data_IF_810643788350
#
_entry.id   IF_810643788350
#
_cell.length_a   1.000
_cell.length_b   1.000
_cell.length_c   1.000
_cell.angle_alpha   90.00
_cell.angle_beta   90.00
_cell.angle_gamma   90.00
#
_symmetry.space_group_name_H-M   'P 1'
#
loop_
_entity.id
_entity.type
_entity.pdbx_description
1 polymer ?
#
# COMPACT_ATOMS: atom_id res chain seq x y z
N UNK A 1 74.71 -5.25 34.57
CA UNK A 1 74.53 -4.29 33.77
C UNK A 1 72.45 -4.24 33.91
N UNK A 2 71.99 -2.79 33.29
CA UNK A 2 70.93 -2.07 33.60
C UNK A 2 69.98 -3.26 32.52
N UNK A 3 68.65 -3.53 32.76
CA UNK A 3 67.23 -3.10 32.13
C UNK A 3 67.31 -2.67 30.75
N UNK A 4 66.03 -3.47 29.99
CA UNK A 4 65.51 -2.73 29.08
C UNK A 4 64.12 -3.84 28.89
N UNK A 5 63.11 -3.56 29.42
CA UNK A 5 61.32 -3.59 28.45
C UNK A 5 60.87 -4.23 28.05
N UNK A 6 59.64 -5.07 28.20
CA UNK A 6 58.78 -5.07 28.07
C UNK A 6 57.99 -4.21 27.17
N UNK A 7 57.15 -4.21 25.83
CA UNK A 7 55.63 -5.00 25.85
C UNK A 7 56.11 -5.62 24.23
N UNK A 8 54.62 -6.33 24.10
CA UNK A 8 52.75 -6.43 23.43
C UNK A 8 52.50 -7.92 24.02
N UNK A 9 51.42 -7.87 24.58
CA UNK A 9 50.42 -8.45 24.00
C UNK A 9 49.70 -8.86 22.91
N UNK A 10 48.42 -10.25 23.10
CA UNK A 10 47.25 -10.24 22.15
C UNK A 10 48.06 -10.98 21.35
N UNK A 11 47.46 -12.13 20.53
CA UNK A 11 45.74 -12.90 20.88
C UNK A 11 45.90 -14.08 21.17
N UNK A 12 45.16 -14.64 22.07
CA UNK A 12 43.53 -15.03 21.87
C UNK A 12 43.20 -15.71 21.02
N UNK A 13 43.36 -17.12 21.72
CA UNK A 13 42.62 -18.32 21.70
C UNK A 13 41.35 -18.35 20.86
N UNK A 14 41.36 -19.19 19.48
CA UNK A 14 40.52 -19.51 18.69
C UNK A 14 39.48 -20.54 19.80
N UNK A 15 38.34 -20.12 20.05
CA UNK A 15 37.04 -21.14 20.82
C UNK A 15 36.01 -20.41 20.03
N UNK A 16 35.51 -21.52 19.26
CA UNK A 16 33.91 -21.97 19.38
C UNK A 16 33.10 -21.00 19.40
N UNK A 17 32.62 -20.21 18.66
CA UNK A 17 31.12 -20.19 18.63
C UNK A 17 30.74 -19.94 17.03
N UNK A 18 30.26 -21.78 16.68
CA UNK A 18 29.48 -21.79 15.84
C UNK A 18 28.24 -20.95 16.32
N UNK A 19 28.29 -19.98 15.08
CA UNK A 19 27.31 -19.23 15.17
C UNK A 19 26.08 -20.01 15.22
N UNK A 20 25.09 -20.12 16.27
CA UNK A 20 23.35 -20.30 15.78
C UNK A 20 22.77 -19.53 14.71
N UNK A 21 23.21 -19.57 13.53
CA UNK A 21 22.44 -18.58 12.88
C UNK A 21 21.64 -19.16 11.75
N UNK A 22 20.95 -20.31 12.33
CA UNK A 22 19.71 -21.11 11.90
C UNK A 22 18.90 -20.53 13.01
N UNK A 23 18.08 -19.47 12.73
CA UNK A 23 16.67 -19.31 13.40
C UNK A 23 16.90 -17.83 13.90
N UNK A 24 16.62 -17.04 12.61
CA UNK A 24 16.18 -15.60 13.05
C UNK A 24 15.19 -15.19 11.84
N UNK A 25 14.96 -15.68 11.09
CA UNK A 25 13.39 -15.59 10.35
C UNK A 25 12.51 -14.63 11.49
N UNK A 26 13.20 -13.29 11.90
CA UNK A 26 12.45 -12.80 12.91
C UNK A 26 11.30 -12.03 11.67
N UNK A 27 9.85 -13.15 12.16
CA UNK A 27 8.63 -12.21 11.27
C UNK A 27 8.60 -10.65 11.81
N UNK A 28 8.72 -9.71 10.33
CA UNK A 28 8.43 -8.26 10.59
C UNK A 28 7.58 -8.12 11.80
N UNK A 29 7.39 -7.28 12.76
CA UNK A 29 6.66 -6.23 13.53
C UNK A 29 5.05 -6.14 13.30
N UNK A 30 3.91 -5.89 13.31
CA UNK A 30 2.63 -5.33 13.10
C UNK A 30 3.03 -4.14 13.16
N UNK A 31 4.03 -3.31 13.87
CA UNK A 31 4.56 -2.11 13.60
C UNK A 31 4.97 -1.44 12.17
N UNK A 32 6.06 -1.93 12.08
CA UNK A 32 6.61 -2.42 10.56
C UNK A 32 5.73 -2.42 9.47
N UNK A 33 4.91 -3.07 9.55
CA UNK A 33 4.47 -3.69 8.56
C UNK A 33 3.05 -2.49 8.54
N UNK A 34 2.59 -2.09 9.71
CA UNK A 34 1.53 -0.38 9.84
C UNK A 34 2.32 0.68 8.86
N UNK A 35 3.58 0.43 9.49
CA UNK A 35 4.68 2.10 8.70
C UNK A 35 4.35 1.73 7.27
N UNK A 36 4.94 0.72 6.85
CA UNK A 36 5.22 0.47 5.30
C UNK A 36 4.15 0.89 4.61
N UNK A 37 2.77 0.14 4.88
CA UNK A 37 1.43 -0.01 4.68
C UNK A 37 0.63 1.32 4.70
N UNK A 38 1.11 1.86 5.45
CA UNK A 38 0.39 3.67 5.38
C UNK A 38 1.07 4.28 4.56
N UNK A 39 2.69 4.21 4.29
CA UNK A 39 2.95 4.93 3.74
C UNK A 39 2.62 4.90 2.25
N UNK A 40 2.35 3.54 1.79
CA UNK A 40 2.26 3.31 0.60
C UNK A 40 0.60 4.08 0.26
N UNK A 41 0.00 4.09 1.10
CA UNK A 41 -1.38 4.14 1.32
C UNK A 41 -1.61 5.83 0.95
N UNK A 42 -0.72 6.42 1.60
CA UNK A 42 -0.81 8.09 1.93
C UNK A 42 -0.37 8.40 0.57
N UNK A 43 0.84 7.65 -0.14
CA UNK A 43 0.97 8.17 -1.54
C UNK A 43 -0.41 7.81 -2.73
N UNK A 44 -1.37 7.01 -2.24
CA UNK A 44 -1.97 6.82 -3.19
C UNK A 44 -3.64 7.75 -2.86
N UNK A 45 -3.59 8.02 -1.70
CA UNK A 45 -4.40 9.34 -1.19
C UNK A 45 -4.17 10.24 -1.49
N UNK A 46 -3.02 10.88 -1.85
CA UNK A 46 -2.17 12.22 -2.00
C UNK A 46 -2.15 12.50 -3.66
N UNK A 47 -2.07 11.25 -4.13
CA UNK A 47 -2.34 11.08 -5.62
C UNK A 47 -4.10 11.32 -6.21
N UNK A 48 -4.66 10.61 -5.29
CA UNK A 48 -5.89 10.86 -5.82
C UNK A 48 -6.82 12.40 -5.61
N UNK A 49 -5.94 12.37 -4.50
CA UNK A 49 -6.13 14.02 -4.09
C UNK A 49 -6.23 15.01 -5.12
N UNK A 50 -4.71 15.14 -5.35
CA UNK A 50 -4.27 16.33 -6.51
C UNK A 50 -4.85 16.08 -7.38
N UNK A 51 -6.00 14.86 -7.94
CA UNK A 51 -6.40 14.88 -9.38
C UNK A 51 -7.56 15.63 -9.06
N UNK A 52 -8.41 15.11 -8.11
CA UNK A 52 -9.83 15.99 -7.82
C UNK A 52 -9.70 17.49 -7.89
N UNK A 53 -8.22 17.94 -7.33
CA UNK A 53 -8.36 19.52 -7.21
C UNK A 53 -8.30 19.61 -8.31
N UNK A 54 -7.86 19.17 -9.55
CA UNK A 54 -7.25 19.91 -10.80
C UNK A 54 -8.71 19.39 -11.95
N UNK A 55 -9.03 18.48 -11.66
CA UNK A 55 -9.72 17.54 -12.70
C UNK A 55 -10.89 18.16 -13.07
N UNK A 56 -11.83 18.34 -14.57
CA UNK A 56 -12.99 18.48 -15.00
C UNK A 56 -13.59 17.17 -15.32
N UNK A 57 -14.51 16.53 -15.08
CA UNK A 57 -15.44 15.69 -15.64
C UNK A 57 -15.19 15.52 -17.01
N UNK A 58 -14.03 14.94 -17.66
CA UNK A 58 -14.00 14.49 -19.17
C UNK A 58 -13.26 13.04 -19.23
N UNK A 59 -13.28 12.84 -20.72
CA UNK A 59 -12.74 11.42 -21.08
C UNK A 59 -11.06 11.45 -20.64
N UNK A 60 -10.39 12.61 -20.95
CA UNK A 60 -9.56 12.84 -20.58
C UNK A 60 -8.86 12.40 -18.74
N UNK A 61 -9.63 13.07 -18.39
CA UNK A 61 -10.08 13.38 -16.74
C UNK A 61 -9.96 11.32 -16.41
N UNK A 62 -11.10 10.78 -16.75
CA UNK A 62 -11.22 8.98 -16.55
C UNK A 62 -10.30 8.85 -17.02
N UNK A 63 -9.50 8.63 -17.81
CA UNK A 63 -8.40 8.07 -18.24
C UNK A 63 -7.25 8.45 -17.69
N UNK A 64 -6.77 9.20 -16.80
CA UNK A 64 -6.10 10.01 -16.09
C UNK A 64 -6.60 8.76 -14.57
N UNK A 65 -7.76 8.78 -14.21
CA UNK A 65 -8.07 8.40 -13.31
C UNK A 65 -7.59 6.98 -12.79
N UNK A 66 -8.41 6.16 -14.18
CA UNK A 66 -7.98 4.75 -14.54
C UNK A 66 -6.33 4.39 -14.28
N UNK A 67 -5.37 5.09 -14.98
CA UNK A 67 -4.46 5.08 -14.57
C UNK A 67 -3.87 5.14 -13.42
N UNK A 68 -3.97 6.44 -12.40
CA UNK A 68 -3.97 6.48 -10.61
C UNK A 68 -4.49 4.63 -9.78
N UNK A 69 -5.62 4.79 -10.20
CA UNK A 69 -5.96 3.49 -9.73
C UNK A 69 -5.53 2.22 -9.74
N UNK A 70 -4.91 1.52 -11.51
CA UNK A 70 -4.50 0.85 -11.74
C UNK A 70 -2.80 0.89 -11.11
N UNK A 71 -2.13 2.35 -11.45
CA UNK A 71 -0.99 2.02 -10.72
C UNK A 71 -1.51 1.66 -8.86
N UNK A 72 -2.24 2.33 -8.30
CA UNK A 72 -2.64 2.30 -7.08
C UNK A 72 -2.40 0.87 -6.74
N UNK A 73 -3.48 0.07 -7.42
CA UNK A 73 -3.47 -1.41 -7.26
C UNK A 73 -1.99 -2.15 -6.98
N UNK A 74 -1.39 -2.03 -8.24
CA UNK A 74 0.45 -2.42 -8.09
C UNK A 74 0.87 -2.07 -7.11
N UNK A 75 1.21 -0.71 -6.74
CA UNK A 75 2.08 -0.25 -5.65
C UNK A 75 1.57 -1.42 -4.60
N UNK A 76 -0.04 -1.58 -4.09
CA UNK A 76 -0.24 -2.42 -2.79
C UNK A 76 -0.38 -3.64 -3.01
N UNK A 77 -0.10 -4.12 -4.13
CA UNK A 77 0.10 -5.43 -4.61
C UNK A 77 1.21 -5.72 -4.49
N UNK A 78 1.87 -5.25 -4.71
CA UNK A 78 3.96 -5.11 -4.92
C UNK A 78 4.55 -5.27 -3.57
N UNK A 79 3.96 -4.93 -2.61
CA UNK A 79 4.40 -4.98 -1.44
C UNK A 79 5.05 -6.00 -0.69
N UNK A 80 5.97 -6.02 -0.10
CA UNK A 80 6.27 -7.56 0.71
C UNK A 80 5.71 -7.95 1.34
N UNK A 81 5.03 -9.06 1.04
CA UNK A 81 4.01 -9.95 1.83
C UNK A 81 4.55 -9.57 3.77
N UNK A 82 2.77 -9.00 3.78
CA UNK A 82 2.18 -9.23 5.26
C UNK A 82 2.09 -10.59 6.05
N UNK A 83 2.14 -10.23 7.19
CA UNK A 83 2.54 -11.41 7.70
C UNK A 83 0.56 -11.13 9.50
N UNK A 84 1.33 -10.01 9.28
CA UNK A 84 -0.42 -10.05 10.21
C UNK A 84 -1.47 -10.11 9.19
N UNK A 85 -2.71 -10.69 9.59
CA UNK A 85 -4.18 -11.18 9.20
C UNK A 85 -4.49 -10.04 8.54
N UNK A 86 -4.88 -8.95 9.64
CA UNK A 86 -5.47 -7.82 9.42
C UNK A 86 -4.88 -7.46 8.15
N UNK A 87 -3.31 -6.78 8.20
CA UNK A 87 -2.99 -6.01 6.99
C UNK A 87 -3.16 -7.16 5.54
N UNK A 88 -2.89 -8.03 5.50
CA UNK A 88 -3.34 -8.91 4.32
C UNK A 88 -4.50 -8.52 4.21
N UNK A 89 -5.82 -8.63 4.84
CA UNK A 89 -6.94 -8.55 4.56
C UNK A 89 -7.42 -7.19 4.34
N UNK A 90 -6.64 -6.15 3.84
CA UNK A 90 -6.74 -4.72 4.07
C UNK A 90 -5.83 -4.45 2.81
N UNK A 91 -5.04 -5.57 2.51
CA UNK A 91 -4.14 -5.75 0.71
C UNK A 91 -5.10 -5.94 0.39
N UNK A 92 -5.83 -7.35 0.32
CA UNK A 92 -6.56 -7.38 -0.25
C UNK A 92 -8.07 -6.77 -0.65
N UNK A 93 -8.59 -6.09 -0.12
CA UNK A 93 -9.80 -5.54 -0.11
C UNK A 93 -9.65 -3.76 -0.71
N UNK A 94 -8.30 -3.34 -0.45
CA UNK A 94 -7.52 -1.68 -1.54
C UNK A 94 -7.34 -2.81 -2.62
N UNK A 95 -6.66 -3.93 -2.95
CA UNK A 95 -6.46 -4.16 -4.44
C UNK A 95 -7.36 -4.52 -5.38
N UNK A 96 -8.94 -5.11 -4.86
CA UNK A 96 -9.83 -5.26 -5.33
C UNK A 96 -10.65 -4.00 -5.71
N UNK A 97 -10.50 -2.82 -4.84
CA UNK A 97 -11.19 -1.61 -5.34
C UNK A 97 -10.60 -0.93 -5.86
N UNK A 98 -9.55 -0.60 -6.09
CA UNK A 98 -8.32 -0.38 -7.08
C UNK A 98 -8.73 -1.63 -8.80
N UNK A 99 -8.89 -2.31 -8.27
CA UNK A 99 -9.45 -3.05 -9.85
C UNK A 99 -10.76 -3.02 -10.08
N UNK A 100 -11.90 -2.34 -9.30
CA UNK A 100 -12.69 -1.94 -9.13
C UNK A 100 -12.90 -0.78 -9.97
N UNK A 101 -12.79 0.15 -9.59
CA UNK A 101 -12.71 1.44 -10.11
C UNK A 101 -11.80 1.24 -11.49
N UNK A 102 -10.71 0.67 -11.96
CA UNK A 102 -9.91 0.78 -13.20
C UNK A 102 -11.14 -0.08 -14.44
N UNK A 103 -11.54 -1.01 -13.93
CA UNK A 103 -12.83 -1.86 -14.36
C UNK A 103 -13.80 -1.09 -15.23
N UNK A 104 -14.50 -0.54 -14.24
CA UNK A 104 -15.86 0.46 -14.17
C UNK A 104 -15.47 1.64 -14.90
N UNK A 105 -13.98 2.29 -15.02
CA UNK A 105 -13.60 3.10 -15.70
C UNK A 105 -13.52 3.18 -16.90
N UNK A 106 -12.77 2.19 -17.18
CA UNK A 106 -12.55 1.37 -18.75
C UNK A 106 -13.69 1.11 -19.25
N UNK A 107 -14.88 0.37 -18.60
CA UNK A 107 -16.15 0.04 -19.05
C UNK A 107 -16.98 1.38 -20.05
N UNK A 108 -16.77 2.42 -19.22
CA UNK A 108 -17.10 4.11 -19.26
C UNK A 108 -16.43 4.70 -20.75
N UNK A 109 -14.99 4.27 -20.99
CA UNK A 109 -14.16 4.65 -22.05
C UNK A 109 -14.70 4.09 -23.51
N UNK A 110 -15.43 2.80 -23.14
CA UNK A 110 -15.75 2.01 -24.34
C UNK A 110 -16.83 2.39 -25.05
N UNK A 111 -17.09 3.33 -25.64
CA UNK A 111 -18.08 4.12 -26.33
C UNK A 111 -19.27 3.18 -27.14
N UNK A 112 -18.46 1.92 -27.82
CA UNK A 112 -19.28 1.08 -28.77
C UNK A 112 -20.26 0.22 -27.18
N UNK A 113 -19.30 -0.30 -26.68
CA UNK A 113 -19.91 -1.23 -25.65
C UNK A 113 -21.11 -0.26 -24.55
N UNK A 114 -21.02 1.51 -24.51
CA UNK A 114 -22.26 2.03 -24.06
C UNK A 114 -23.62 2.58 -25.16
N UNK A 115 -23.03 2.40 -26.45
CA UNK A 115 -23.91 2.67 -27.25
C UNK A 115 -24.93 1.13 -27.32
N UNK A 116 -24.47 0.38 -27.79
CA UNK A 116 -24.91 -1.06 -27.75
C UNK A 116 -25.51 -1.48 -26.23
N UNK A 117 -25.64 -1.22 -25.36
CA UNK A 117 -26.21 -1.49 -24.51
C UNK A 117 -25.48 -0.43 -22.56
N UNK A 118 -26.64 1.01 -22.85
CA UNK A 118 -26.41 1.67 -21.66
C UNK A 118 -26.64 0.90 -20.54
N UNK A 119 -27.02 0.31 -20.45
CA UNK A 119 -27.00 -0.63 -18.81
C UNK A 119 -25.21 -0.64 -18.53
N UNK A 120 -24.64 -0.68 -19.09
CA UNK A 120 -23.08 -0.74 -18.98
C UNK A 120 -22.86 0.43 -18.37
N UNK A 121 -22.71 1.60 -18.54
CA UNK A 121 -22.47 2.94 -18.55
C UNK A 121 -23.05 2.84 -16.86
N UNK A 122 -24.31 2.88 -16.50
CA UNK A 122 -25.08 3.25 -15.23
C UNK A 122 -24.36 2.07 -14.69
N UNK A 123 -24.07 0.50 -14.80
CA UNK A 123 -23.94 -0.22 -14.08
C UNK A 123 -22.49 0.38 -13.66
N UNK A 124 -21.48 0.85 -14.87
CA UNK A 124 -19.84 1.30 -14.04
C UNK A 124 -19.79 2.53 -13.51
N UNK A 125 -20.94 3.22 -13.66
CA UNK A 125 -20.90 4.47 -12.46
C UNK A 125 -21.77 4.30 -11.39
N UNK A 126 -22.41 3.53 -11.31
CA UNK A 126 -22.69 2.76 -9.70
C UNK A 126 -21.60 2.47 -8.88
N UNK A 127 -20.90 1.79 -9.72
CA UNK A 127 -19.65 0.80 -9.21
C UNK A 127 -18.81 1.80 -8.79
N UNK A 128 -18.68 3.14 -9.37
CA UNK A 128 -17.83 3.89 -9.22
C UNK A 128 -18.14 4.64 -7.81
N UNK A 129 -19.37 4.70 -7.80
CA UNK A 129 -19.94 5.66 -6.47
C UNK A 129 -19.73 4.45 -5.26
N UNK A 130 -20.15 3.45 -5.97
CA UNK A 130 -19.86 2.24 -4.61
C UNK A 130 -18.45 2.11 -3.87
N UNK A 131 -17.77 2.11 -4.73
CA UNK A 131 -16.47 2.20 -4.42
C UNK A 131 -15.38 3.34 -4.06
N UNK A 132 -16.09 4.43 -4.15
CA UNK A 132 -15.46 6.02 -3.01
C UNK A 132 -16.40 5.73 -1.62
N UNK A 133 -17.54 5.15 -1.66
CA UNK A 133 -18.38 5.16 -0.77
C UNK A 133 -17.10 3.90 0.74
N UNK A 134 -17.01 2.53 -0.06
CA UNK A 134 -15.73 1.74 0.42
C UNK A 134 -14.77 1.86 0.67
N UNK A 135 -13.44 2.74 0.06
CA UNK A 135 -12.44 3.81 -0.21
C UNK A 135 -12.68 4.07 1.74
N UNK A 136 -13.50 5.13 1.69
CA UNK A 136 -13.49 6.18 2.70
C UNK A 136 -13.82 4.87 3.95
N UNK A 137 -14.46 3.87 4.18
CA UNK A 137 -14.86 3.19 5.05
C UNK A 137 -13.50 1.86 5.57
N UNK A 138 -13.14 1.89 4.16
CA UNK A 138 -11.53 0.97 4.00
C UNK A 138 -10.40 1.47 4.88
N UNK A 139 -10.42 2.78 4.53
CA UNK A 139 -9.02 3.76 4.74
C UNK A 139 -9.47 4.05 6.52
N UNK A 140 -10.76 4.08 6.65
CA UNK A 140 -11.10 4.64 7.96
C UNK A 140 -10.85 3.77 9.31
N UNK A 141 -11.44 2.38 8.54
CA UNK A 141 -11.15 1.30 9.19
C UNK A 141 -8.91 0.52 9.60
N UNK A 142 -8.73 1.03 8.35
CA UNK A 142 -7.31 0.83 8.64
C UNK A 142 -6.89 1.76 9.34
N UNK A 143 -7.03 3.32 9.47
CA UNK A 143 -6.09 4.09 10.22
C UNK A 143 -6.76 3.64 11.65
N UNK A 144 -8.02 3.48 12.16
CA UNK A 144 -8.34 2.62 13.46
C UNK A 144 -7.41 1.45 14.19
N UNK A 145 -7.14 0.53 12.57
CA UNK A 145 -6.04 -0.50 13.40
C UNK A 145 -4.60 0.10 13.34
N UNK A 146 -4.10 1.16 12.49
CA UNK A 146 -2.55 1.17 12.65
C UNK A 146 -2.08 2.16 13.74
N UNK A 147 -3.60 3.28 14.06
CA UNK A 147 -2.98 4.00 15.20
C UNK A 147 -2.79 4.03 16.69
N UNK A 148 -2.72 2.82 17.40
CA UNK A 148 -2.32 2.10 18.24
C UNK A 148 -0.81 1.95 18.17
N UNK A 149 -0.38 2.05 16.86
CA UNK A 149 1.02 0.89 16.11
C UNK A 149 1.81 2.45 16.15
N UNK A 150 0.83 3.85 15.92
CA UNK A 150 1.52 5.03 16.08
C UNK A 150 1.75 5.59 13.98
N UNK A 151 0.96 5.11 13.49
CA UNK A 151 0.51 5.64 11.97
C UNK A 151 -0.81 5.79 12.07
N UNK A 152 -0.90 6.31 10.97
CA UNK A 152 -2.10 6.85 10.50
C UNK A 152 -2.31 7.83 8.97
N UNK A 153 -3.26 7.62 8.17
CA UNK A 153 -3.12 8.34 6.54
C UNK A 153 -3.77 9.61 7.01
N UNK A 154 -3.13 10.44 6.88
CA UNK A 154 -4.08 11.71 6.64
C UNK A 154 -4.65 12.04 5.38
N UNK A 155 -5.35 13.40 5.42
CA UNK A 155 -6.32 13.60 4.66
C UNK A 155 -7.25 12.54 3.63
N UNK A 156 -8.34 11.36 4.34
CA UNK A 156 -8.50 10.71 4.69
C UNK A 156 -10.17 11.35 3.95
N UNK A 157 -10.64 11.71 2.96
CA UNK A 157 -11.74 12.58 3.11
C UNK A 157 -13.23 12.41 3.80
N UNK A 158 -13.91 13.18 4.89
CA UNK A 158 -14.66 13.55 4.73
C UNK A 158 -15.75 13.09 4.78
#
# INVERSE_FOLDING_TARGET
>A
MFNIQKPYFYYFVITVSAFVLASCNQAESTKDQCQRFTQVMQTVVDETQAFKQNSKFDRDALSQFINITEKSGREITSQTAFNDKSLITFQEKFSSLYDNYTSAGSDILKLNKIVSNPQIGYNSLKKIRQSVLEEKELLTSFNKYCEPQGFKINNVAP
#
